data_IF_069808087708
#
_entry.id   IF_069808087708
#
_cell.length_a   1.000
_cell.length_b   1.000
_cell.length_c   1.000
_cell.angle_alpha   90.00
_cell.angle_beta   90.00
_cell.angle_gamma   90.00
#
_symmetry.space_group_name_H-M   'P 1'
#
loop_
_entity.id
_entity.type
_entity.pdbx_description
1 polymer ?
#
# COMPACT_ATOMS: atom_id res chain seq x y z
N UNK A 1 12.96 -65.30 64.74
CA UNK A 1 13.60 -64.16 64.61
C UNK A 1 13.68 -64.26 62.97
N UNK A 2 13.53 -65.60 62.03
CA UNK A 2 13.03 -65.63 60.65
C UNK A 2 12.03 -64.89 60.60
N UNK A 3 11.13 -64.88 61.15
CA UNK A 3 9.72 -64.09 60.40
C UNK A 3 9.78 -62.90 61.15
N UNK A 4 10.06 -62.50 61.90
CA UNK A 4 10.36 -61.10 62.29
C UNK A 4 11.14 -60.13 61.16
N UNK A 5 11.93 -60.49 60.85
CA UNK A 5 12.88 -60.20 59.64
C UNK A 5 12.18 -60.02 58.30
N UNK A 6 11.35 -61.17 58.06
CA UNK A 6 10.36 -61.20 57.08
C UNK A 6 9.35 -60.46 57.11
N UNK A 7 8.87 -59.62 57.99
CA UNK A 7 7.84 -58.88 58.17
C UNK A 7 8.50 -57.55 58.30
N UNK A 8 9.47 -57.56 58.98
CA UNK A 8 10.30 -56.31 58.20
C UNK A 8 10.58 -55.81 57.07
N UNK A 9 11.21 -57.31 56.20
CA UNK A 9 11.38 -56.93 54.82
C UNK A 9 10.00 -56.82 53.64
N UNK A 10 9.24 -56.92 54.25
CA UNK A 10 7.74 -56.84 53.70
C UNK A 10 7.45 -55.44 53.95
N UNK A 11 7.45 -54.79 54.90
CA UNK A 11 6.89 -53.48 55.71
C UNK A 11 8.10 -52.73 54.97
N UNK A 12 9.40 -52.78 54.44
CA UNK A 12 10.02 -51.66 53.78
C UNK A 12 9.50 -52.08 52.47
N UNK A 13 9.15 -53.15 51.65
CA UNK A 13 8.99 -53.22 50.03
C UNK A 13 7.80 -52.52 50.29
N UNK A 14 6.86 -52.90 51.27
CA UNK A 14 5.28 -52.04 51.16
C UNK A 14 5.72 -50.29 51.07
N UNK A 15 6.24 -49.94 51.88
CA UNK A 15 7.04 -48.51 51.87
C UNK A 15 7.42 -47.82 50.97
N UNK A 16 8.52 -48.89 49.91
CA UNK A 16 9.17 -48.48 48.38
C UNK A 16 7.90 -48.37 47.52
N UNK A 17 7.17 -49.61 47.55
CA UNK A 17 6.18 -49.27 46.47
C UNK A 17 4.78 -48.04 46.77
N UNK A 18 4.94 -47.50 47.69
CA UNK A 18 3.76 -46.28 48.17
C UNK A 18 4.81 -45.09 47.63
N UNK A 19 6.20 -44.87 47.88
CA UNK A 19 6.89 -43.82 47.63
C UNK A 19 6.87 -43.95 46.02
N UNK A 20 6.98 -45.05 45.29
CA UNK A 20 7.19 -44.64 43.77
C UNK A 20 6.10 -44.84 43.55
N UNK A 21 4.61 -45.22 43.78
CA UNK A 21 3.55 -44.88 43.50
C UNK A 21 3.56 -43.13 43.28
N UNK A 22 3.47 -42.70 44.37
CA UNK A 22 3.30 -41.40 45.39
C UNK A 22 4.30 -40.58 43.94
N UNK A 23 5.25 -41.49 43.68
CA UNK A 23 5.99 -40.31 42.96
C UNK A 23 5.83 -40.23 41.75
N UNK A 24 5.43 -41.23 40.91
CA UNK A 24 4.97 -41.27 39.76
C UNK A 24 3.73 -41.04 39.35
N UNK A 25 2.41 -40.85 40.73
CA UNK A 25 1.45 -39.35 40.39
C UNK A 25 1.96 -38.76 40.37
N UNK A 26 2.55 -38.22 41.03
CA UNK A 26 3.33 -36.92 40.75
C UNK A 26 3.53 -36.50 39.66
N UNK A 27 4.88 -37.35 38.84
CA UNK A 27 4.98 -37.13 37.32
C UNK A 27 3.92 -36.64 36.25
N UNK A 28 3.14 -37.82 36.60
CA UNK A 28 1.81 -38.01 35.66
C UNK A 28 0.96 -36.68 35.95
N UNK A 29 0.80 -35.83 36.93
CA UNK A 29 0.48 -34.64 37.35
C UNK A 29 0.83 -33.54 36.33
N UNK A 30 2.29 -33.62 36.66
CA UNK A 30 2.88 -33.01 36.05
C UNK A 30 3.38 -32.57 34.33
N UNK A 31 3.37 -33.88 33.95
CA UNK A 31 3.09 -34.41 32.42
C UNK A 31 1.57 -33.81 32.15
N UNK A 32 0.39 -34.19 32.47
CA UNK A 32 -0.98 -33.50 32.23
C UNK A 32 -0.65 -31.71 32.32
N UNK A 33 0.12 -31.71 32.92
CA UNK A 33 -0.65 -30.08 33.18
C UNK A 33 0.71 -29.17 32.23
N UNK A 34 1.80 -29.52 31.76
CA UNK A 34 2.65 -29.28 31.10
C UNK A 34 1.68 -29.54 29.72
N UNK A 35 1.11 -30.74 29.45
CA UNK A 35 0.32 -30.54 28.19
C UNK A 35 -0.91 -29.81 28.18
N UNK A 36 -1.52 -29.11 28.91
CA UNK A 36 -2.72 -28.57 29.38
C UNK A 36 -1.62 -27.16 29.09
N UNK A 37 -1.09 -26.76 29.39
CA UNK A 37 -0.13 -25.36 29.12
C UNK A 37 0.19 -25.14 27.34
N UNK A 38 0.96 -26.38 27.08
CA UNK A 38 1.51 -26.58 25.73
C UNK A 38 0.15 -26.39 24.50
N UNK A 39 -1.31 -27.20 24.76
CA UNK A 39 -2.18 -26.98 24.39
C UNK A 39 -2.89 -25.42 23.92
N UNK A 40 -3.12 -24.33 25.63
CA UNK A 40 -3.41 -23.48 25.43
C UNK A 40 -2.64 -22.36 24.46
N UNK A 41 -0.93 -22.66 24.85
CA UNK A 41 0.12 -21.59 23.69
C UNK A 41 -0.47 -21.87 22.22
N UNK A 42 -0.33 -23.32 22.02
CA UNK A 42 -1.35 -23.40 20.66
C UNK A 42 -1.72 -22.73 19.98
N UNK A 43 -3.22 -23.03 20.81
CA UNK A 43 -4.66 -21.91 20.70
C UNK A 43 -4.13 -20.53 20.35
N UNK A 44 -3.95 -19.81 21.15
CA UNK A 44 -3.59 -18.63 21.56
C UNK A 44 -2.77 -18.11 20.05
N UNK A 45 -1.36 -19.10 19.67
CA UNK A 45 -0.63 -18.71 18.52
C UNK A 45 -1.37 -19.06 17.48
N UNK A 46 -1.70 -19.66 17.34
CA UNK A 46 -2.96 -20.19 16.13
C UNK A 46 -3.71 -19.23 16.11
N UNK A 47 -4.37 -18.53 16.63
CA UNK A 47 -5.35 -16.92 16.76
C UNK A 47 -4.41 -16.30 16.06
N UNK A 48 -3.23 -15.81 16.65
CA UNK A 48 -2.65 -14.83 16.30
C UNK A 48 -1.77 -15.15 14.86
N UNK A 49 -1.64 -16.33 14.51
CA UNK A 49 -1.37 -16.30 13.03
C UNK A 49 -2.47 -16.46 11.85
N UNK A 50 -3.74 -16.51 12.48
CA UNK A 50 -4.77 -16.17 11.31
C UNK A 50 -5.17 -14.84 11.62
N UNK A 51 -5.18 -13.79 12.46
CA UNK A 51 -5.26 -12.37 12.65
C UNK A 51 -4.37 -11.94 11.85
N UNK A 52 -2.69 -12.62 12.00
CA UNK A 52 -1.57 -11.76 10.96
C UNK A 52 -1.82 -12.24 9.87
N UNK A 53 -2.24 -13.30 9.10
CA UNK A 53 -2.63 -13.56 7.36
C UNK A 53 -3.70 -12.29 7.47
N UNK A 54 -5.18 -12.38 8.42
CA UNK A 54 -5.76 -11.51 7.56
C UNK A 54 -5.23 -9.93 7.85
N UNK A 55 -4.26 -9.91 8.22
CA UNK A 55 -3.29 -8.64 8.08
C UNK A 55 -2.64 -8.33 7.31
N UNK A 56 -2.13 -9.47 6.78
CA UNK A 56 -1.19 -9.99 5.33
C UNK A 56 -2.15 -10.05 4.18
N UNK A 57 -3.33 -10.17 3.89
CA UNK A 57 -4.08 -10.53 3.22
C UNK A 57 -4.53 -8.90 2.83
N UNK A 58 -4.73 -8.11 4.00
CA UNK A 58 -5.04 -6.86 3.28
C UNK A 58 -3.89 -5.55 2.75
N UNK A 59 -2.53 -6.02 3.39
CA UNK A 59 -1.66 -5.69 3.14
C UNK A 59 -1.31 -5.78 1.49
N UNK A 60 -1.60 -6.99 0.67
CA UNK A 60 -1.83 -7.59 -0.39
C UNK A 60 -2.61 -7.10 -1.37
N UNK A 61 -3.66 -6.76 -0.58
CA UNK A 61 -4.37 -6.03 -1.36
C UNK A 61 -4.70 -4.40 -1.47
N UNK A 62 -3.86 -4.06 -0.23
CA UNK A 62 -3.65 -2.30 -1.00
C UNK A 62 -2.87 -2.20 -1.75
N UNK A 63 -1.28 -3.14 -1.83
CA UNK A 63 -0.82 -2.85 -2.94
C UNK A 63 -0.98 -3.20 -4.47
N UNK A 64 -1.84 -4.21 -4.65
CA UNK A 64 -2.67 -4.47 -5.68
C UNK A 64 -3.39 -2.99 -6.11
N UNK A 65 -4.24 -2.77 -5.11
CA UNK A 65 -5.24 -1.60 -5.37
C UNK A 65 -4.51 -0.24 -5.42
N UNK A 66 -3.30 0.09 -5.18
CA UNK A 66 -2.02 1.18 -5.02
C UNK A 66 -1.59 0.90 -6.44
N UNK A 67 -1.48 0.33 -7.04
CA UNK A 67 -0.89 -0.34 -8.59
C UNK A 67 -1.92 0.03 -9.53
N UNK A 68 -3.05 -0.62 -9.31
CA UNK A 68 -4.31 -0.16 -10.15
C UNK A 68 -4.37 1.31 -10.31
N UNK A 69 -4.37 1.79 -9.17
CA UNK A 69 -4.80 3.42 -9.13
C UNK A 69 -3.75 4.28 -9.71
N UNK A 70 -2.59 3.83 -9.68
CA UNK A 70 -0.57 4.19 -10.13
C UNK A 70 -1.21 4.02 -11.92
N UNK A 71 -1.54 2.95 -12.23
CA UNK A 71 -1.67 2.60 -13.63
C UNK A 71 -2.96 3.56 -14.54
N UNK A 72 -4.28 3.29 -13.76
CA UNK A 72 -5.03 4.33 -13.94
C UNK A 72 -4.91 6.02 -14.50
N UNK A 73 -4.27 6.32 -13.09
CA UNK A 73 -4.09 8.10 -13.07
C UNK A 73 -2.59 8.22 -13.78
N UNK A 74 -2.01 7.00 -14.64
CA UNK A 74 -0.66 7.66 -14.68
C UNK A 74 -1.35 7.81 -16.69
N UNK A 75 -2.64 6.82 -16.89
CA UNK A 75 -3.11 6.79 -18.50
C UNK A 75 -3.93 8.33 -18.69
N UNK A 76 -4.44 8.59 -17.58
CA UNK A 76 -4.99 9.86 -17.60
C UNK A 76 -4.15 11.23 -17.53
N UNK A 77 -3.16 11.05 -17.12
CA UNK A 77 -1.81 11.73 -17.07
C UNK A 77 -1.43 12.16 -18.61
N UNK A 78 -1.18 10.72 -18.76
CA UNK A 78 -0.44 10.90 -20.57
C UNK A 78 -1.40 11.03 -21.47
N UNK A 79 -2.66 11.28 -21.34
CA UNK A 79 -3.69 11.79 -22.04
C UNK A 79 -4.25 12.97 -22.21
N UNK A 80 -3.87 13.69 -20.78
CA UNK A 80 -4.36 14.69 -20.72
C UNK A 80 -3.12 15.76 -21.40
N UNK A 81 -2.09 15.32 -21.13
CA UNK A 81 -0.52 15.49 -21.50
C UNK A 81 -1.07 15.68 -23.28
N UNK A 82 -1.25 15.00 -24.23
CA UNK A 82 -1.74 14.75 -25.37
C UNK A 82 -2.32 15.65 -26.04
N UNK A 83 -3.67 15.56 -24.88
CA UNK A 83 -4.66 16.25 -25.44
C UNK A 83 -3.99 17.94 -25.54
N UNK A 84 -3.51 18.39 -24.22
CA UNK A 84 -3.14 19.81 -24.00
C UNK A 84 -1.78 20.13 -25.26
N UNK A 85 -0.72 18.56 -25.61
CA UNK A 85 -0.15 19.35 -26.55
C UNK A 85 -0.34 19.14 -28.23
N UNK A 86 -1.45 18.40 -28.32
CA UNK A 86 -1.93 18.87 -29.88
C UNK A 86 -2.85 19.95 -29.64
N UNK A 87 -3.81 20.17 -28.89
CA UNK A 87 -4.55 21.71 -28.73
C UNK A 87 -3.69 22.79 -28.77
N UNK A 88 -2.02 22.90 -28.14
CA UNK A 88 -0.98 23.92 -28.22
C UNK A 88 -1.23 24.13 -29.72
N UNK A 89 -0.70 22.91 -30.56
CA UNK A 89 0.04 22.86 -32.04
C UNK A 89 -1.33 23.29 -32.65
N UNK A 90 -2.41 22.94 -32.55
CA UNK A 90 -3.67 23.35 -33.22
C UNK A 90 -4.38 25.15 -33.06
N UNK A 91 -3.75 25.38 -31.83
CA UNK A 91 -4.16 26.67 -31.48
C UNK A 91 -2.95 27.93 -31.99
N UNK A 92 -1.71 27.43 -32.16
CA UNK A 92 -0.58 28.01 -32.48
C UNK A 92 -0.72 27.79 -34.46
N UNK A 93 -0.96 26.85 -34.97
CA UNK A 93 -1.85 26.83 -36.53
C UNK A 93 -2.85 28.05 -36.93
N UNK A 94 -3.60 28.03 -36.06
CA UNK A 94 -4.97 28.64 -36.16
C UNK A 94 -4.61 30.10 -35.96
N UNK A 95 -3.71 30.40 -35.10
CA UNK A 95 -2.98 31.99 -34.84
C UNK A 95 -2.72 32.63 -35.82
N UNK A 96 -1.55 31.41 -36.64
CA UNK A 96 -0.67 32.01 -37.49
C UNK A 96 -1.33 32.23 -38.51
N UNK A 97 -2.07 31.17 -39.14
CA UNK A 97 -3.03 31.50 -40.47
C UNK A 97 -4.19 32.18 -40.32
N UNK A 98 -4.43 32.80 -38.85
CA UNK A 98 -5.43 34.36 -39.16
C UNK A 98 -4.23 35.22 -39.19
N UNK A 99 -3.05 35.16 -38.69
CA UNK A 99 -2.28 36.50 -38.73
C UNK A 99 -1.77 37.00 -40.63
N UNK A 100 -1.80 35.72 -41.22
CA UNK A 100 -0.81 35.72 -42.38
C UNK A 100 -2.87 35.98 -43.38
N UNK A 101 -3.78 36.18 -42.95
CA UNK A 101 -5.61 36.01 -43.68
C UNK A 101 -5.44 37.94 -43.83
N UNK A 102 -5.03 38.46 -42.24
CA UNK A 102 -5.42 39.91 -42.14
C UNK A 102 -3.75 40.65 -42.77
N UNK A 103 -2.57 40.18 -43.09
CA UNK A 103 -1.45 40.41 -43.61
C UNK A 103 -2.18 40.84 -44.95
N UNK A 104 -2.58 39.78 -45.98
CA UNK A 104 -3.23 39.57 -47.02
C UNK A 104 -4.09 39.84 -47.39
N UNK A 105 -5.49 40.83 -46.46
CA UNK A 105 -6.64 41.58 -46.67
C UNK A 105 -6.95 42.43 -46.17
N UNK A 106 -6.18 42.78 -44.84
CA UNK A 106 -5.87 44.52 -44.46
C UNK A 106 -4.95 44.72 -44.04
N UNK A 107 -4.76 46.39 -43.96
CA UNK A 107 -3.35 47.27 -43.51
C UNK A 107 -2.82 46.14 -42.71
N UNK A 108 -1.49 46.79 -42.42
CA UNK A 108 0.17 46.28 -42.04
C UNK A 108 -0.27 45.32 -40.50
N UNK A 109 0.14 44.14 -40.49
CA UNK A 109 0.30 43.63 -39.24
C UNK A 109 0.67 43.41 -38.15
N UNK A 110 1.95 44.97 -38.34
CA UNK A 110 2.78 44.98 -37.49
C UNK A 110 1.76 45.56 -35.85
N UNK A 111 0.94 45.74 -36.22
CA UNK A 111 0.16 46.50 -35.37
C UNK A 111 -0.85 45.02 -34.20
N UNK A 112 -1.07 43.99 -35.02
CA UNK A 112 -1.30 42.91 -34.65
C UNK A 112 -0.79 41.85 -33.51
N UNK A 113 0.26 41.60 -34.46
CA UNK A 113 1.23 41.04 -32.92
C UNK A 113 2.04 41.59 -31.85
N UNK A 114 1.95 42.92 -31.88
CA UNK A 114 2.56 44.01 -30.71
C UNK A 114 1.43 43.60 -29.80
N UNK A 115 0.26 43.31 -29.92
CA UNK A 115 -1.04 43.21 -28.70
C UNK A 115 -0.89 42.46 -28.35
N UNK A 116 -0.46 41.24 -29.16
CA UNK A 116 0.17 39.78 -28.27
C UNK A 116 0.87 39.78 -27.13
N UNK A 117 2.01 40.09 -27.70
CA UNK A 117 3.55 39.99 -26.86
C UNK A 117 3.82 41.41 -25.59
N UNK A 118 2.14 42.17 -25.67
CA UNK A 118 2.68 43.53 -24.52
C UNK A 118 1.29 43.76 -23.62
N UNK A 119 0.57 42.50 -24.08
CA UNK A 119 -0.44 42.45 -22.67
C UNK A 119 0.02 41.98 -21.09
N UNK A 120 0.31 42.63 -20.47
CA UNK A 120 0.44 42.44 -18.92
C UNK A 120 -0.81 41.62 -18.77
N UNK A 121 -0.52 40.30 -17.94
CA UNK A 121 -1.70 40.02 -17.30
C UNK A 121 -2.48 40.68 -16.23
N UNK A 122 -3.69 41.03 -16.83
CA UNK A 122 -4.63 42.23 -15.73
C UNK A 122 -5.53 40.75 -15.72
N UNK A 123 -5.66 40.40 -14.48
CA UNK A 123 -6.78 39.21 -13.94
C UNK A 123 -8.18 39.48 -13.82
N UNK A 124 -8.56 40.97 -14.19
CA UNK A 124 -9.65 41.47 -13.93
C UNK A 124 -10.31 42.03 -15.11
N UNK A 125 -9.89 42.30 -16.07
CA UNK A 125 -10.35 43.29 -17.20
C UNK A 125 -10.83 42.08 -18.06
N UNK A 126 -11.90 41.88 -18.48
CA UNK A 126 -12.22 40.70 -19.82
C UNK A 126 -12.24 42.00 -20.98
N UNK A 127 -11.68 41.00 -22.37
CA UNK A 127 -11.70 42.16 -23.40
C UNK A 127 -13.10 42.48 -23.97
N UNK A 128 -12.49 43.91 -23.99
CA UNK A 128 -14.37 44.40 -24.30
C UNK A 128 -14.44 43.75 -26.04
N UNK A 129 -15.37 43.54 -25.92
CA UNK A 129 -16.08 42.72 -27.17
C UNK A 129 -16.57 43.44 -28.66
N UNK A 130 -16.83 44.31 -28.51
CA UNK A 130 -17.92 45.02 -28.98
C UNK A 130 -17.19 45.13 -30.58
N UNK A 131 -18.28 43.89 -31.17
CA UNK A 131 -18.52 43.94 -32.60
C UNK A 131 -18.87 44.96 -33.24
N UNK A 132 -18.29 46.24 -34.55
CA UNK A 132 -18.86 47.07 -34.86
C UNK A 132 -18.11 47.38 -36.32
N UNK A 133 -18.49 48.30 -37.20
CA UNK A 133 -18.86 47.86 -38.67
C UNK A 133 -17.86 47.57 -39.14
N UNK A 134 -18.55 46.92 -40.52
CA UNK A 134 -16.95 46.39 -41.54
C UNK A 134 -15.91 47.03 -41.93
N UNK A 135 -15.30 48.23 -41.74
CA UNK A 135 -13.98 49.13 -41.14
C UNK A 135 -13.61 48.72 -39.71
N UNK A 136 -13.41 47.93 -38.94
CA UNK A 136 -13.09 47.80 -37.37
C UNK A 136 -12.58 46.11 -37.51
N UNK A 137 -12.84 45.82 -38.76
CA UNK A 137 -12.26 44.03 -38.77
C UNK A 137 -10.93 43.91 -37.79
N UNK A 138 -9.87 44.75 -38.20
CA UNK A 138 -8.60 44.58 -37.60
C UNK A 138 -8.41 44.23 -36.11
N UNK A 139 -9.21 45.76 -35.46
CA UNK A 139 -8.98 45.70 -34.15
C UNK A 139 -10.11 44.41 -33.32
N UNK A 140 -10.54 43.25 -34.08
CA UNK A 140 -11.37 42.15 -33.61
C UNK A 140 -10.71 41.43 -33.72
N UNK A 141 -9.79 41.03 -35.10
CA UNK A 141 -8.53 40.47 -34.96
C UNK A 141 -7.70 40.19 -34.17
N UNK A 142 -7.35 41.37 -33.79
CA UNK A 142 -6.32 41.61 -32.00
C UNK A 142 -6.86 40.96 -31.12
N UNK A 143 -8.26 40.54 -30.96
CA UNK A 143 -9.08 40.50 -29.93
C UNK A 143 -8.49 39.01 -29.75
N UNK A 144 -8.83 38.11 -31.25
CA UNK A 144 -9.04 36.68 -30.75
C UNK A 144 -7.73 36.03 -31.13
N UNK A 145 -6.73 37.25 -32.04
CA UNK A 145 -5.40 36.43 -31.96
C UNK A 145 -4.77 36.18 -30.25
N UNK A 146 -5.24 37.91 -29.14
CA UNK A 146 -4.77 38.03 -27.99
C UNK A 146 -5.44 36.71 -26.77
N UNK A 147 -6.56 36.39 -27.39
CA UNK A 147 -7.07 35.27 -27.05
C UNK A 147 -6.59 33.69 -27.30
N UNK A 148 -6.06 33.71 -28.40
CA UNK A 148 -5.97 32.50 -28.77
C UNK A 148 -4.19 32.24 -28.31
N UNK A 149 -3.67 33.70 -28.01
CA UNK A 149 -2.00 33.63 -27.38
C UNK A 149 -2.24 33.24 -25.95
N UNK A 150 -3.28 33.64 -24.98
CA UNK A 150 -3.46 33.10 -24.07
C UNK A 150 -4.02 31.93 -23.32
N UNK A 151 -5.03 31.48 -24.29
CA UNK A 151 -5.19 29.73 -24.49
C UNK A 151 -4.01 29.05 -24.49
N UNK A 152 -3.22 29.30 -25.39
CA UNK A 152 -1.59 28.55 -25.70
C UNK A 152 -0.93 28.44 -24.16
N UNK A 153 -0.97 29.93 -24.08
CA UNK A 153 -0.09 29.96 -22.19
C UNK A 153 -0.48 29.41 -21.50
N UNK A 154 -1.69 29.45 -21.10
CA UNK A 154 -3.02 28.53 -20.45
C UNK A 154 -2.19 27.05 -20.44
N UNK A 155 -2.47 26.47 -21.60
CA UNK A 155 -2.24 25.32 -21.97
C UNK A 155 -0.54 24.90 -21.52
N UNK A 156 0.37 25.77 -21.48
CA UNK A 156 1.56 25.91 -21.33
C UNK A 156 2.20 25.63 -20.01
N UNK A 157 1.13 26.39 -19.56
CA UNK A 157 1.15 26.06 -17.75
C UNK A 157 0.88 25.16 -17.34
N UNK A 158 -0.11 24.59 -17.77
CA UNK A 158 -0.97 23.37 -17.30
C UNK A 158 -0.33 22.60 -17.60
N UNK A 159 0.91 21.78 -18.91
CA UNK A 159 1.50 20.78 -19.17
C UNK A 159 2.62 21.15 -17.68
N UNK A 160 2.90 22.18 -17.42
CA UNK A 160 4.26 22.72 -16.64
C UNK A 160 3.86 21.89 -15.20
N UNK A 161 2.29 22.62 -14.59
CA UNK A 161 1.92 21.87 -13.75
C UNK A 161 1.46 20.53 -13.40
N UNK A 162 0.58 20.20 -14.64
CA UNK A 162 0.58 18.24 -14.58
C UNK A 162 1.84 17.53 -14.37
N UNK A 163 2.94 18.29 -15.01
CA UNK A 163 4.14 17.50 -15.31
C UNK A 163 4.37 17.35 -13.56
N UNK A 164 4.88 18.26 -12.88
CA UNK A 164 5.43 18.59 -11.18
C UNK A 164 4.04 17.82 -10.14
N UNK A 165 2.91 17.56 -10.97
CA UNK A 165 1.75 17.18 -9.95
C UNK A 165 2.12 15.48 -10.20
N UNK A 166 2.47 14.96 -11.36
CA UNK A 166 2.60 13.57 -11.88
C UNK A 166 4.36 12.90 -11.38
N UNK A 167 5.18 13.74 -11.21
CA UNK A 167 5.97 13.88 -10.20
C UNK A 167 6.10 13.47 -9.21
N UNK A 168 5.11 14.38 -8.20
CA UNK A 168 5.15 14.32 -6.86
C UNK A 168 3.93 12.84 -6.80
N UNK A 169 3.06 12.63 -7.43
CA UNK A 169 2.21 11.42 -7.43
C UNK A 169 2.81 10.17 -7.51
N UNK A 170 3.86 10.06 -8.53
CA UNK A 170 4.75 9.02 -8.41
C UNK A 170 5.98 8.62 -7.54
N UNK A 171 6.37 9.31 -6.86
CA UNK A 171 7.18 9.34 -5.47
C UNK A 171 6.29 9.44 -4.20
N UNK A 172 5.09 9.91 -4.20
CA UNK A 172 4.16 9.24 -3.03
C UNK A 172 3.72 7.83 -3.31
N UNK A 173 3.72 7.11 -4.61
CA UNK A 173 3.31 5.95 -5.12
C UNK A 173 4.46 4.67 -4.57
N UNK A 174 5.56 5.11 -5.20
CA UNK A 174 6.69 4.41 -4.42
C UNK A 174 7.12 4.46 -3.24
N UNK A 175 6.93 5.85 -2.80
CA UNK A 175 6.84 5.68 -0.87
C UNK A 175 6.09 4.84 -0.22
N UNK A 176 4.59 4.75 -0.65
CA UNK A 176 3.70 3.94 0.04
C UNK A 176 3.97 2.66 -0.05
N UNK A 177 4.40 2.28 -1.82
CA UNK A 177 4.45 1.12 -2.07
C UNK A 177 5.46 0.66 -1.14
N UNK A 178 6.45 0.93 -1.05
CA UNK A 178 8.55 0.40 -0.14
C UNK A 178 7.46 -0.13 0.93
N UNK A 179 6.70 1.19 1.50
CA UNK A 179 6.20 0.71 2.91
C UNK A 179 5.17 -0.57 3.22
N UNK A 180 4.53 -0.38 2.15
CA UNK A 180 3.49 -1.73 2.29
C UNK A 180 4.19 -2.85 1.97
N UNK A 181 5.01 -3.00 1.40
CA UNK A 181 6.58 -4.23 0.98
C UNK A 181 6.86 -4.33 2.13
N UNK A 182 7.31 -3.21 2.66
CA UNK A 182 8.06 -3.56 4.29
C UNK A 182 7.20 -4.38 4.99
N UNK A 183 6.39 -3.89 5.40
CA UNK A 183 5.09 -4.14 5.95
C UNK A 183 4.59 -5.79 5.59
N UNK A 184 4.33 -6.27 4.70
CA UNK A 184 4.36 -7.54 4.26
C UNK A 184 5.35 -8.25 4.29
N UNK A 185 6.55 -7.52 4.30
CA UNK A 185 7.54 -8.62 4.62
C UNK A 185 7.37 -8.85 5.94
N UNK A 186 7.56 -7.64 7.12
CA UNK A 186 7.65 -8.38 8.71
C UNK A 186 6.34 -8.93 9.23
N UNK A 187 5.55 -9.21 8.26
CA UNK A 187 3.70 -9.68 8.95
C UNK A 187 4.45 -11.21 8.16
N UNK A 188 5.21 -11.25 7.25
CA UNK A 188 5.31 -12.89 6.92
C UNK A 188 6.45 -13.62 7.61
N UNK A 189 7.49 -12.77 7.92
CA UNK A 189 8.63 -13.12 9.50
C UNK A 189 8.04 -13.54 10.32
N UNK A 190 6.86 -12.41 10.86
CA UNK A 190 5.81 -13.13 12.20
C UNK A 190 4.93 -14.05 12.29
N UNK A 191 4.72 -14.07 10.98
CA UNK A 191 3.59 -15.48 10.80
C UNK A 191 4.46 -16.63 10.73
N UNK A 192 5.87 -16.69 10.15
CA UNK A 192 6.60 -18.26 10.14
C UNK A 192 6.90 -18.45 11.47
N UNK A 193 7.65 -17.35 11.83
CA UNK A 193 8.12 -17.36 13.47
C UNK A 193 6.51 -17.70 14.54
N UNK A 194 5.56 -17.26 14.65
CA UNK A 194 4.19 -18.32 15.13
C UNK A 194 4.22 -19.46 14.54
N UNK A 195 4.44 -19.61 13.50
CA UNK A 195 4.21 -21.18 13.39
C UNK A 195 5.01 -22.21 13.76
N UNK A 196 6.29 -22.03 14.07
CA UNK A 196 7.70 -22.28 14.10
C UNK A 196 7.33 -22.34 15.51
N UNK A 197 6.72 -21.68 16.71
CA UNK A 197 6.34 -21.69 18.01
C UNK A 197 5.26 -22.73 18.15
N UNK A 198 4.05 -23.14 16.73
CA UNK A 198 3.04 -24.10 16.72
C UNK A 198 4.01 -25.31 17.38
N UNK A 199 4.88 -25.29 15.86
CA UNK A 199 5.56 -26.31 15.79
C UNK A 199 6.31 -27.10 16.67
N UNK A 200 7.38 -26.26 17.46
CA UNK A 200 7.62 -26.19 18.76
C UNK A 200 6.81 -27.15 20.08
N UNK A 201 5.97 -26.75 19.92
CA UNK A 201 4.68 -26.87 20.93
C UNK A 201 3.88 -28.26 21.05
N UNK A 202 4.18 -28.51 19.36
CA UNK A 202 3.76 -29.94 18.92
C UNK A 202 4.37 -30.95 19.33
N UNK A 203 5.76 -30.71 18.85
CA UNK A 203 7.00 -31.55 19.53
C UNK A 203 6.89 -31.96 20.98
N UNK A 204 7.06 -30.30 21.97
CA UNK A 204 6.99 -30.65 23.11
C UNK A 204 5.35 -31.25 23.76
N UNK A 205 4.35 -31.82 23.28
CA UNK A 205 3.37 -32.23 23.35
C UNK A 205 3.14 -33.85 23.09
N UNK A 206 4.06 -34.38 22.23
CA UNK A 206 4.41 -35.87 21.54
C UNK A 206 5.37 -36.30 22.75
N UNK A 207 6.47 -35.64 23.25
CA UNK A 207 7.39 -35.83 24.27
C UNK A 207 6.88 -35.83 25.56
N UNK A 208 5.55 -35.20 26.17
CA UNK A 208 4.86 -35.28 27.64
C UNK A 208 4.15 -36.47 27.36
N UNK A 209 3.23 -36.48 26.01
CA UNK A 209 2.75 -37.47 25.99
C UNK A 209 3.20 -39.16 26.56
N UNK A 210 4.21 -39.17 25.42
CA UNK A 210 5.12 -40.11 25.98
C UNK A 210 5.67 -40.42 27.47
N UNK A 211 5.90 -39.23 27.81
CA UNK A 211 6.48 -39.07 29.42
C UNK A 211 5.49 -40.03 30.25
N UNK A 212 3.93 -39.55 29.94
CA UNK A 212 2.74 -39.60 30.62
C UNK A 212 2.27 -41.02 30.61
N UNK A 213 3.08 -41.82 28.90
CA UNK A 213 2.50 -43.21 28.76
C UNK A 213 3.39 -44.16 29.94
N UNK A 214 4.33 -43.45 29.91
CA UNK A 214 5.53 -44.39 30.24
C UNK A 214 5.38 -44.46 32.09
N UNK A 215 4.72 -43.14 32.30
CA UNK A 215 4.53 -43.04 34.36
C UNK A 215 3.65 -43.38 34.31
N UNK A 216 2.48 -44.09 33.50
CA UNK A 216 1.53 -44.79 33.82
C UNK A 216 1.08 -46.36 33.54
N UNK A 217 2.65 -46.38 33.01
CA UNK A 217 2.92 -48.01 32.66
C UNK A 217 3.68 -48.34 33.57
N UNK A 218 4.31 -47.54 34.02
CA UNK A 218 4.76 -48.18 35.62
C UNK A 218 4.57 -48.41 36.98
N UNK A 219 3.43 -47.56 36.68
CA UNK A 219 2.35 -47.78 38.22
C UNK A 219 1.41 -48.60 37.64
N UNK A 220 0.72 -49.14 36.98
CA UNK A 220 -0.12 -50.50 36.49
C UNK A 220 0.91 -51.56 37.12
#
# INVERSE_FOLDING_TARGET
KEDQNRADHCTQQYHNITKMKEELQWKITKNEAAMIKLNQLKSKTATEVNETETELLAVQKDIADMGGERTSSNAEYLQGKQDDEQAIVLLKTAKDALAEYYNNHSAPVDSLLKVASGAKRNTTAEPDFRLTDKNKRSTEAKGIVAILQQIIEDLEDELGFSKRTEERAQLDYEARLAAAEALERDLTVKKTNLEGVIAQADLDLEKEGLLLQDNMGEMG
#
